data_IF_316251190717
#
_entry.id   IF_316251190717
#
_cell.length_a   1.000
_cell.length_b   1.000
_cell.length_c   1.000
_cell.angle_alpha   90.00
_cell.angle_beta   90.00
_cell.angle_gamma   90.00
#
_symmetry.space_group_name_H-M   'P 1'
#
loop_
_entity.id
_entity.type
_entity.pdbx_description
1 polymer ?
#
# COMPACT_ATOMS: atom_id res chain seq x y z
N UNK A 1 10.25 4.99 19.19
CA UNK A 1 11.61 5.09 19.18
C UNK A 1 13.21 5.30 20.28
N UNK A 2 13.99 5.00 19.71
CA UNK A 2 14.65 5.17 21.26
C UNK A 2 16.14 5.91 20.48
N UNK A 3 16.09 6.56 19.15
CA UNK A 3 16.91 7.14 18.67
C UNK A 3 17.47 8.58 19.46
N UNK A 4 18.52 8.41 19.14
CA UNK A 4 19.09 10.22 19.30
C UNK A 4 19.59 10.86 18.33
N UNK A 5 18.49 11.79 18.29
CA UNK A 5 18.83 12.99 17.48
C UNK A 5 17.27 13.40 16.69
N UNK A 6 17.66 14.27 15.62
CA UNK A 6 16.65 15.14 15.48
C UNK A 6 16.09 14.98 13.90
N UNK A 7 17.42 13.57 13.64
CA UNK A 7 16.74 13.22 11.78
C UNK A 7 15.88 11.86 11.75
N UNK A 8 15.22 11.62 10.82
CA UNK A 8 14.62 10.61 10.71
C UNK A 8 14.83 9.49 10.99
N UNK A 9 14.04 8.41 11.10
CA UNK A 9 14.82 6.71 10.99
C UNK A 9 14.46 6.33 9.66
N UNK A 10 15.12 5.11 9.11
CA UNK A 10 14.55 4.52 8.37
C UNK A 10 13.90 3.42 8.55
N UNK A 11 12.60 3.17 8.63
CA UNK A 11 11.80 2.45 9.14
C UNK A 11 10.81 1.93 8.14
N UNK A 12 10.02 0.53 8.19
CA UNK A 12 9.11 0.28 7.31
C UNK A 12 7.81 1.03 7.80
N UNK A 13 7.28 1.38 6.92
CA UNK A 13 5.98 1.61 7.54
C UNK A 13 4.81 0.83 7.53
N UNK A 14 3.40 0.69 8.50
CA UNK A 14 2.56 0.18 8.40
C UNK A 14 1.58 1.08 7.15
N UNK A 15 0.79 -0.72 6.43
CA UNK A 15 -0.16 0.11 5.55
C UNK A 15 -1.84 -0.54 5.87
N UNK A 16 -2.60 -0.42 5.96
CA UNK A 16 -3.90 -0.52 6.13
C UNK A 16 -5.16 -0.17 5.43
N UNK A 17 -5.45 -1.00 4.58
CA UNK A 17 -6.61 -0.58 3.38
C UNK A 17 -7.89 -1.08 3.86
N UNK A 18 -9.16 -0.46 3.83
CA UNK A 18 -10.39 -0.83 3.93
C UNK A 18 -10.92 -0.78 2.66
N UNK A 19 -12.13 -2.00 2.56
CA UNK A 19 -13.24 -2.22 1.25
C UNK A 19 -14.49 -2.93 1.64
N UNK A 20 -15.23 -2.10 1.89
CA UNK A 20 -16.82 -2.82 1.76
C UNK A 20 -17.02 -4.29 1.22
N UNK A 21 -16.92 -5.51 1.73
CA UNK A 21 -17.23 -6.69 1.13
C UNK A 21 -15.52 -7.37 0.74
N UNK A 22 -14.81 -6.45 0.98
CA UNK A 22 -13.46 -7.14 0.96
C UNK A 22 -13.03 -8.37 1.44
N UNK A 23 -12.42 -9.43 1.66
CA UNK A 23 -11.58 -10.49 2.31
C UNK A 23 -11.18 -10.10 3.41
N UNK A 24 -10.94 -9.90 4.33
CA UNK A 24 -9.40 -9.72 5.80
C UNK A 24 -8.22 -10.22 5.10
N UNK A 25 -7.35 -10.07 4.82
CA UNK A 25 -5.75 -10.85 4.57
C UNK A 25 -4.86 -9.59 4.31
N UNK A 26 -3.24 -10.37 4.60
CA UNK A 26 -2.60 -9.21 4.31
C UNK A 26 -2.20 -8.99 3.06
N UNK A 27 -1.32 -7.67 2.67
CA UNK A 27 -1.03 -6.99 1.45
C UNK A 27 0.24 -7.53 1.36
N UNK A 28 0.96 -8.24 2.00
CA UNK A 28 2.62 -8.61 2.16
C UNK A 28 3.30 -7.34 2.53
N UNK A 29 4.40 -7.77 2.53
CA UNK A 29 5.37 -6.45 2.31
C UNK A 29 5.35 -6.08 0.99
N UNK A 30 5.46 -4.69 1.04
CA UNK A 30 5.32 -3.35 -0.28
C UNK A 30 6.60 -3.61 -0.59
N UNK A 31 6.94 -3.38 -1.82
CA UNK A 31 8.44 -2.74 -2.56
C UNK A 31 8.89 -1.54 -2.54
N UNK A 32 8.06 -0.14 -2.82
CA UNK A 32 8.19 0.31 -2.41
C UNK A 32 6.62 1.33 -2.07
N UNK A 33 6.93 3.04 -1.76
CA UNK A 33 5.61 3.51 -1.43
C UNK A 33 4.50 4.07 -3.08
N UNK A 34 5.30 3.73 -3.63
CA UNK A 34 4.88 3.58 -5.22
C UNK A 34 3.38 2.93 -5.68
N UNK A 35 3.57 1.59 -4.22
CA UNK A 35 2.71 0.37 -4.41
C UNK A 35 0.80 1.46 -4.30
N UNK A 36 1.31 2.59 -3.39
CA UNK A 36 -0.04 2.53 -2.94
C UNK A 36 -0.91 3.99 -4.10
N UNK A 37 0.11 4.65 -4.65
CA UNK A 37 -0.49 5.48 -5.63
C UNK A 37 -0.79 4.57 -6.59
N UNK A 38 -0.12 3.33 -7.28
CA UNK A 38 -0.93 2.26 -8.08
C UNK A 38 -2.04 1.97 -7.91
N UNK A 39 -2.51 1.80 -6.36
CA UNK A 39 -3.45 0.82 -6.16
C UNK A 39 -5.34 1.88 -5.92
N UNK A 40 -4.45 3.34 -5.76
CA UNK A 40 -5.19 4.26 -5.77
C UNK A 40 -6.09 4.51 -6.93
N UNK A 41 -4.69 4.44 -8.39
CA UNK A 41 -4.82 4.97 -9.39
C UNK A 41 -5.71 3.78 -9.90
N UNK A 42 -5.37 2.54 -9.43
CA UNK A 42 -5.92 0.96 -10.05
C UNK A 42 -7.98 1.50 -9.57
N UNK A 43 -8.22 2.20 -8.20
CA UNK A 43 -9.29 1.98 -7.69
C UNK A 43 -10.02 3.10 -8.50
N UNK A 44 -9.82 4.15 -8.80
CA UNK A 44 -9.97 5.58 -9.74
C UNK A 44 -10.42 4.95 -11.11
N UNK A 45 -9.98 3.79 -11.86
CA UNK A 45 -9.97 3.39 -12.95
C UNK A 45 -9.16 4.74 -13.76
N UNK A 46 -8.32 5.50 -13.50
CA UNK A 46 -7.50 6.51 -13.72
C UNK A 46 -6.26 5.29 -14.93
N UNK A 47 -5.77 5.97 -15.69
CA UNK A 47 -4.31 5.34 -16.40
C UNK A 47 -3.35 5.00 -15.47
N UNK A 48 -2.64 4.14 -15.24
CA UNK A 48 -1.78 3.25 -14.37
C UNK A 48 -0.75 4.53 -14.47
N UNK A 49 0.54 4.76 -13.10
CA UNK A 49 1.40 5.06 -12.98
C UNK A 49 2.97 4.51 -13.73
N UNK A 50 3.66 5.36 -13.75
CA UNK A 50 4.78 5.08 -14.01
C UNK A 50 6.15 3.78 -13.29
N UNK A 51 5.05 3.85 -11.68
CA UNK A 51 5.61 2.78 -10.48
C UNK A 51 4.54 2.45 -9.57
N UNK A 52 5.40 1.62 -9.39
CA UNK A 52 3.99 0.70 -8.56
C UNK A 52 3.34 -0.50 -9.01
N UNK A 53 2.74 -1.47 -7.98
CA UNK A 53 1.96 -2.71 -8.22
C UNK A 53 0.66 -2.24 -7.19
N UNK A 54 -0.43 -2.24 -8.01
CA UNK A 54 -1.80 -2.13 -6.86
C UNK A 54 -1.82 -3.39 -6.32
N UNK A 55 -2.56 -3.37 -5.36
CA UNK A 55 -3.38 -4.45 -4.64
C UNK A 55 -4.05 -5.50 -5.06
N UNK A 56 -3.68 -6.82 -5.30
CA UNK A 56 -5.07 -7.92 -5.49
C UNK A 56 -6.01 -7.82 -4.81
N UNK A 57 -7.19 -7.41 -5.79
CA UNK A 57 -8.49 -7.54 -4.84
C UNK A 57 -8.47 -8.87 -5.23
N UNK A 58 -8.72 -9.38 -3.95
CA UNK A 58 -9.33 -11.11 -3.68
C UNK A 58 -10.89 -10.64 -3.64
N UNK A 59 -11.54 -11.34 -4.77
CA UNK A 59 -13.04 -11.67 -4.71
C UNK A 59 -13.40 -12.30 -3.65
N UNK A 60 -14.86 -11.90 -3.57
CA UNK A 60 -15.45 -12.89 -2.87
C UNK A 60 -16.08 -13.74 -3.35
N UNK A 61 -15.68 -15.05 -2.95
CA UNK A 61 -16.05 -16.51 -3.56
C UNK A 61 -17.75 -16.60 -3.45
#
# INVERSE_FOLDING_TARGET
>A
PTWTGTDHTRERVPIMTYQRGNRPGSLGARGSFADIGQSIAHHLGVAPLGAGKAWQAQGTS
#
